data_IF_440444588652
#
_entry.id   IF_440444588652
#
_cell.length_a   1.000
_cell.length_b   1.000
_cell.length_c   1.000
_cell.angle_alpha   90.00
_cell.angle_beta   90.00
_cell.angle_gamma   90.00
#
_symmetry.space_group_name_H-M   'P 1'
#
loop_
_entity.id
_entity.type
_entity.pdbx_description
1 polymer ?
#
# COMPACT_ATOMS: atom_id res chain seq x y z
N UNK A 1 43.36 51.88 -2.30
CA UNK A 1 42.46 50.23 -2.35
C UNK A 1 43.86 49.24 -1.54
N UNK A 2 43.46 49.32 -0.56
CA UNK A 2 43.97 48.33 0.58
C UNK A 2 44.13 46.89 0.43
N UNK A 3 45.00 46.15 0.16
CA UNK A 3 46.05 45.01 0.60
C UNK A 3 44.92 44.04 0.92
N UNK A 4 45.75 42.88 0.67
CA UNK A 4 46.02 41.14 1.82
C UNK A 4 44.98 40.59 2.10
N UNK A 5 44.74 39.20 2.92
CA UNK A 5 45.97 38.69 1.93
C UNK A 5 45.24 37.48 3.26
N UNK A 6 45.05 35.74 2.48
CA UNK A 6 45.93 34.55 3.20
C UNK A 6 45.04 34.33 4.56
N UNK A 7 44.36 33.18 4.47
CA UNK A 7 44.47 31.89 5.52
C UNK A 7 43.25 30.73 5.11
N UNK A 8 43.21 29.60 4.68
CA UNK A 8 44.88 28.44 5.34
C UNK A 8 43.92 27.36 5.51
N UNK A 9 44.46 26.57 4.65
CA UNK A 9 44.09 24.86 4.33
C UNK A 9 44.34 24.16 5.60
N UNK A 10 42.74 23.70 5.91
CA UNK A 10 42.63 22.41 6.70
C UNK A 10 42.19 21.58 6.38
N UNK A 11 42.42 20.35 5.94
CA UNK A 11 41.55 19.04 5.17
C UNK A 11 41.47 18.27 6.27
N UNK A 12 39.70 18.40 6.49
CA UNK A 12 39.24 17.11 7.95
C UNK A 12 38.92 16.65 7.28
N UNK A 13 39.54 15.19 6.89
CA UNK A 13 39.21 14.27 5.67
C UNK A 13 38.52 13.57 7.58
N UNK A 14 37.70 13.15 7.88
CA UNK A 14 37.16 12.24 8.81
C UNK A 14 36.78 11.03 8.35
N UNK A 15 38.30 10.05 8.38
CA UNK A 15 37.52 8.85 8.18
C UNK A 15 36.99 8.09 9.71
N UNK A 16 35.62 8.48 9.38
CA UNK A 16 34.81 7.42 10.37
C UNK A 16 34.49 5.86 10.22
N UNK A 17 35.39 5.14 10.89
CA UNK A 17 35.26 3.53 10.68
C UNK A 17 34.37 3.27 11.01
N UNK A 18 33.27 2.87 10.99
CA UNK A 18 31.87 2.19 11.64
C UNK A 18 32.45 1.02 11.63
N UNK A 19 32.61 0.75 12.73
CA UNK A 19 32.14 -0.22 13.79
C UNK A 19 30.94 -0.18 13.92
N UNK A 20 29.83 -0.59 14.02
CA UNK A 20 28.44 -1.07 14.07
C UNK A 20 28.32 -2.46 13.73
N UNK A 21 28.84 -3.21 14.63
CA UNK A 21 28.18 -4.65 14.60
C UNK A 21 26.45 -4.44 15.70
N UNK A 22 25.67 -3.91 14.81
CA UNK A 22 24.26 -4.05 15.81
C UNK A 22 23.38 -4.60 15.11
N UNK A 23 23.41 -5.93 14.48
CA UNK A 23 22.20 -6.56 14.46
C UNK A 23 21.74 -6.30 16.60
N UNK A 24 20.82 -5.53 16.70
CA UNK A 24 19.76 -5.80 16.22
C UNK A 24 18.77 -6.95 16.35
N UNK A 25 19.23 -7.41 17.37
CA UNK A 25 18.63 -8.83 17.37
C UNK A 25 17.81 -8.18 18.98
N UNK A 26 16.80 -8.33 18.52
CA UNK A 26 15.51 -8.13 19.64
C UNK A 26 15.46 -9.34 20.77
N UNK A 27 16.45 -9.45 21.40
CA UNK A 27 15.89 -10.11 22.74
C UNK A 27 15.12 -9.55 23.42
N UNK A 28 13.77 -9.40 24.10
CA UNK A 28 13.06 -9.53 24.73
C UNK A 28 13.23 -9.42 26.47
N UNK A 29 14.11 -8.55 26.87
CA UNK A 29 13.88 -8.55 28.11
C UNK A 29 12.98 -9.21 28.66
N UNK A 30 12.76 -10.18 29.00
CA UNK A 30 11.76 -10.86 30.07
C UNK A 30 12.31 -10.91 31.34
N UNK A 31 11.84 -9.76 31.84
CA UNK A 31 12.03 -10.02 33.61
C UNK A 31 10.85 -10.74 34.16
N UNK A 32 10.53 -11.95 33.36
CA UNK A 32 9.32 -12.54 34.68
C UNK A 32 9.76 -13.62 34.56
N UNK A 33 9.90 -14.38 35.88
CA UNK A 33 10.20 -15.60 36.62
C UNK A 33 8.67 -16.13 36.43
N UNK A 34 8.02 -15.91 35.63
CA UNK A 34 7.01 -17.31 34.99
C UNK A 34 6.63 -18.03 33.85
N UNK A 35 7.30 -18.84 33.34
CA UNK A 35 6.94 -19.89 32.33
C UNK A 35 5.55 -20.02 31.77
N UNK A 36 5.01 -19.37 30.87
CA UNK A 36 3.85 -19.47 30.01
C UNK A 36 4.05 -21.10 29.50
N UNK A 37 3.74 -22.48 30.04
CA UNK A 37 3.67 -23.90 29.60
C UNK A 37 2.79 -24.15 29.09
N UNK A 38 2.72 -24.27 27.46
CA UNK A 38 2.05 -24.50 26.54
C UNK A 38 1.60 -26.06 26.35
N UNK A 39 1.08 -26.73 26.63
CA UNK A 39 0.29 -28.02 26.78
C UNK A 39 0.74 -28.56 25.14
N UNK A 40 1.04 -29.82 24.36
CA UNK A 40 1.19 -30.46 23.52
C UNK A 40 -0.05 -30.97 22.95
N UNK A 41 -0.15 -30.45 21.57
CA UNK A 41 -1.03 -30.51 20.82
C UNK A 41 -1.34 -32.15 20.29
N UNK A 42 -1.87 -33.17 20.59
CA UNK A 42 -2.22 -34.56 19.93
C UNK A 42 -2.29 -34.94 18.39
N UNK A 43 -1.77 -35.26 18.04
CA UNK A 43 -2.20 -35.54 16.71
C UNK A 43 -3.00 -36.70 16.51
N UNK A 44 -4.22 -36.62 15.40
CA UNK A 44 -5.30 -37.65 15.55
C UNK A 44 -4.87 -38.78 14.46
N UNK A 45 -5.29 -39.65 14.61
CA UNK A 45 -5.08 -40.67 13.76
C UNK A 45 -5.18 -40.67 11.89
N UNK A 46 -4.09 -40.76 11.08
CA UNK A 46 -4.36 -40.86 9.95
C UNK A 46 -5.58 -42.02 9.57
N UNK A 47 -6.42 -41.97 9.12
CA UNK A 47 -7.36 -43.53 8.34
C UNK A 47 -7.58 -43.15 6.68
N UNK A 48 -6.81 -43.76 6.11
CA UNK A 48 -7.21 -43.91 5.32
C UNK A 48 -7.61 -45.84 4.44
N UNK A 49 -8.26 -45.75 3.20
CA UNK A 49 -8.46 -47.16 2.76
C UNK A 49 -10.42 -47.35 3.63
N UNK A 50 -10.97 -46.75 2.79
CA UNK A 50 -11.87 -47.52 0.86
C UNK A 50 -12.42 -48.83 1.94
N UNK A 51 -14.09 -48.59 0.71
CA UNK A 51 -13.96 -49.72 0.14
C UNK A 51 -16.00 -49.27 0.29
N UNK A 52 -16.44 -49.94 -1.25
CA UNK A 52 -17.85 -50.45 -1.28
C UNK A 52 -19.29 -49.68 -1.07
N UNK A 53 -20.03 -48.77 -2.18
CA UNK A 53 -21.02 -48.76 -2.60
C UNK A 53 -21.96 -49.30 -2.30
N UNK A 54 -23.26 -48.78 -2.01
CA UNK A 54 -24.30 -49.44 -2.08
C UNK A 54 -25.31 -47.99 -2.72
N UNK A 55 -26.06 -48.49 -3.87
CA UNK A 55 -27.08 -47.37 -4.62
C UNK A 55 -27.84 -47.46 -3.58
N UNK A 56 -28.90 -46.38 -3.82
CA UNK A 56 -30.21 -46.07 -3.28
C UNK A 56 -30.78 -45.10 -4.02
N UNK A 57 -31.48 -45.23 -4.86
CA UNK A 57 -32.23 -44.56 -6.38
C UNK A 57 -33.49 -43.61 -4.76
N UNK A 58 -33.45 -42.95 -5.23
CA UNK A 58 -34.09 -41.72 -4.69
C UNK A 58 -34.71 -40.63 -5.94
N UNK A 59 -35.23 -40.92 -6.44
CA UNK A 59 -35.92 -39.87 -7.29
C UNK A 59 -36.74 -38.99 -6.49
N UNK A 60 -36.06 -37.57 -6.67
CA UNK A 60 -36.01 -36.09 -6.32
C UNK A 60 -36.91 -35.70 -7.36
N UNK A 61 -38.15 -35.05 -7.42
CA UNK A 61 -38.69 -34.67 -7.79
C UNK A 61 -38.56 -33.04 -8.56
N UNK A 62 -38.46 -32.06 -9.84
CA UNK A 62 -38.02 -31.43 -10.37
C UNK A 62 -38.19 -29.85 -9.23
N UNK A 63 -37.71 -29.89 -8.44
CA UNK A 63 -37.43 -28.07 -7.91
C UNK A 63 -37.19 -27.58 -9.24
N UNK A 64 -38.15 -26.39 -9.68
CA UNK A 64 -37.79 -25.59 -10.50
C UNK A 64 -36.72 -24.49 -9.97
N UNK A 65 -35.63 -24.59 -10.41
CA UNK A 65 -34.60 -23.86 -10.19
C UNK A 65 -34.47 -22.45 -10.57
N UNK A 66 -34.80 -21.42 -9.94
CA UNK A 66 -34.84 -19.81 -10.65
C UNK A 66 -33.07 -19.92 -11.29
N UNK A 67 -33.45 -19.36 -12.44
CA UNK A 67 -32.28 -19.42 -13.28
C UNK A 67 -30.88 -18.73 -12.53
N UNK A 68 -29.80 -19.67 -12.51
CA UNK A 68 -29.09 -19.27 -11.62
C UNK A 68 -27.83 -17.94 -12.06
N UNK A 69 -27.74 -17.15 -10.79
CA UNK A 69 -27.08 -16.36 -11.32
C UNK A 69 -25.27 -16.71 -12.24
N UNK A 70 -24.50 -16.53 -12.66
CA UNK A 70 -23.62 -17.09 -13.56
C UNK A 70 -22.19 -17.34 -12.75
N UNK A 71 -22.12 -18.01 -12.06
CA UNK A 71 -21.06 -18.40 -11.52
C UNK A 71 -19.82 -17.84 -11.54
N UNK A 72 -19.05 -16.65 -11.25
CA UNK A 72 -17.58 -16.56 -11.70
C UNK A 72 -17.12 -17.69 -12.33
N UNK A 73 -16.56 -17.84 -13.52
CA UNK A 73 -15.74 -18.99 -14.69
C UNK A 73 -14.18 -18.53 -14.54
N UNK A 74 -13.28 -19.10 -13.89
CA UNK A 74 -11.91 -19.51 -14.00
C UNK A 74 -11.58 -20.00 -15.80
N UNK A 75 -11.61 -18.84 -16.59
CA UNK A 75 -10.81 -19.08 -18.10
C UNK A 75 -9.92 -18.99 -18.16
N UNK A 76 -8.94 -19.91 -18.40
CA UNK A 76 -7.84 -19.85 -19.00
C UNK A 76 -7.18 -18.97 -19.92
N UNK A 77 -5.75 -18.40 -19.66
CA UNK A 77 -5.22 -17.43 -20.41
C UNK A 77 -5.48 -17.55 -21.80
N UNK A 78 -5.89 -15.94 -22.01
CA UNK A 78 -6.89 -15.63 -23.35
C UNK A 78 -5.75 -14.94 -23.76
N UNK A 79 -5.44 -15.06 -25.51
CA UNK A 79 -4.66 -14.19 -25.90
C UNK A 79 -4.98 -12.75 -26.27
N UNK A 80 -4.43 -11.74 -26.25
CA UNK A 80 -4.60 -10.58 -26.26
C UNK A 80 -4.17 -9.72 -27.87
N UNK A 81 -5.28 -9.59 -28.78
CA UNK A 81 -5.00 -9.59 -29.75
C UNK A 81 -4.36 -8.02 -29.99
N UNK A 82 -4.82 -6.72 -29.34
CA UNK A 82 -4.18 -5.37 -29.19
C UNK A 82 -4.13 -5.14 -27.74
N UNK A 83 -2.95 -4.31 -27.67
CA UNK A 83 -2.36 -3.52 -26.75
C UNK A 83 -3.64 -2.05 -26.52
N UNK A 84 -4.11 -1.96 -25.43
CA UNK A 84 -5.02 -1.13 -25.49
C UNK A 84 -4.34 0.01 -25.19
N UNK A 85 -4.84 1.22 -26.43
CA UNK A 85 -3.91 2.71 -26.56
C UNK A 85 -3.96 3.21 -25.38
N UNK A 86 -3.04 3.55 -24.53
CA UNK A 86 -3.41 4.02 -22.98
C UNK A 86 -2.95 5.43 -24.05
N UNK A 87 -3.90 6.48 -23.84
CA UNK A 87 -3.33 8.15 -24.08
C UNK A 87 -2.54 8.80 -22.61
N UNK A 88 -1.68 8.71 -23.34
CA UNK A 88 -0.14 8.94 -22.80
C UNK A 88 -0.48 10.91 -21.99
N UNK A 89 -1.83 11.34 -22.25
CA UNK A 89 -2.03 12.30 -21.75
C UNK A 89 -2.64 12.34 -20.60
N UNK A 90 -2.27 12.63 -19.37
CA UNK A 90 -2.68 13.02 -18.09
C UNK A 90 -4.64 13.78 -18.31
N UNK A 91 -5.44 12.87 -17.61
CA UNK A 91 -6.86 13.84 -17.64
C UNK A 91 -6.77 15.08 -17.60
N UNK A 92 -7.90 15.64 -17.74
CA UNK A 92 -7.86 17.41 -17.01
C UNK A 92 -7.78 17.50 -15.39
N UNK A 93 -9.06 16.33 -15.15
CA UNK A 93 -9.22 16.50 -13.35
C UNK A 93 -7.77 15.77 -13.52
N UNK A 94 -7.15 14.61 -13.37
CA UNK A 94 -5.35 14.99 -12.69
C UNK A 94 -4.70 16.07 -12.56
N UNK A 95 -4.58 16.99 -13.62
CA UNK A 95 -3.79 17.73 -13.53
C UNK A 95 -4.46 19.30 -12.86
N UNK A 96 -5.49 19.01 -12.97
CA UNK A 96 -6.36 19.76 -11.77
C UNK A 96 -6.27 19.23 -10.14
N UNK A 97 -5.98 18.04 -9.98
CA UNK A 97 -5.38 17.85 -8.75
C UNK A 97 -4.06 17.87 -8.26
N UNK A 98 -2.86 17.67 -9.48
CA UNK A 98 -1.56 17.79 -9.35
C UNK A 98 -1.15 19.02 -9.23
N UNK A 99 -1.77 19.90 -9.95
CA UNK A 99 -1.79 21.35 -9.81
C UNK A 99 -1.86 22.06 -8.29
N UNK A 100 -3.04 21.70 -8.10
CA UNK A 100 -3.66 22.19 -6.03
C UNK A 100 -2.44 22.01 -5.37
N UNK A 101 -2.08 20.63 -5.33
CA UNK A 101 -0.73 19.72 -4.70
C UNK A 101 0.66 20.72 -5.12
N UNK A 102 1.24 21.04 -6.14
CA UNK A 102 2.14 21.44 -6.39
C UNK A 102 2.03 23.22 -6.01
N UNK A 103 1.33 23.72 -6.46
CA UNK A 103 0.80 25.44 -6.01
C UNK A 103 0.65 25.31 -4.33
N UNK A 104 0.37 24.02 -3.57
CA UNK A 104 0.24 24.64 -2.50
C UNK A 104 1.49 23.79 -1.81
N UNK A 105 2.60 23.83 -2.25
CA UNK A 105 4.14 23.53 -1.83
C UNK A 105 4.25 21.99 -1.49
N UNK A 106 3.48 21.14 -2.16
CA UNK A 106 4.00 19.79 -2.06
C UNK A 106 4.73 19.75 -3.49
N UNK A 107 5.96 18.86 -3.54
CA UNK A 107 6.89 18.27 -4.53
C UNK A 107 6.13 17.30 -5.23
N UNK A 108 5.61 17.08 -6.36
CA UNK A 108 4.84 15.89 -6.76
C UNK A 108 5.47 15.41 -8.09
N UNK A 109 6.99 15.66 -8.04
CA UNK A 109 7.20 15.46 -9.53
C UNK A 109 8.33 13.70 -8.82
N UNK A 110 7.95 12.79 -10.14
CA UNK A 110 8.00 11.65 -9.85
C UNK A 110 6.83 10.40 -9.04
N UNK A 111 6.26 11.09 -8.54
CA UNK A 111 5.16 10.69 -7.57
C UNK A 111 3.71 10.93 -7.97
N UNK A 112 3.83 11.26 -9.37
CA UNK A 112 2.18 11.82 -9.79
C UNK A 112 1.25 10.59 -9.89
N UNK A 113 1.55 9.69 -10.25
CA UNK A 113 0.73 8.53 -10.93
C UNK A 113 0.35 7.65 -8.84
N UNK A 114 0.98 8.28 -8.02
CA UNK A 114 0.83 7.57 -7.09
C UNK A 114 -0.24 8.30 -6.32
N UNK A 115 -0.12 10.04 -6.60
CA UNK A 115 -0.64 10.75 -5.78
C UNK A 115 -2.26 10.75 -6.32
N UNK A 116 -2.53 10.38 -8.38
CA UNK A 116 -3.41 9.80 -8.80
C UNK A 116 -4.04 8.84 -8.19
N UNK A 117 -3.20 7.67 -8.23
CA UNK A 117 -3.62 6.23 -7.75
C UNK A 117 -4.55 6.48 -6.26
N UNK A 118 -3.89 7.64 -5.40
CA UNK A 118 -4.22 7.99 -3.73
C UNK A 118 -5.88 8.66 -3.87
N UNK A 119 -5.78 9.96 -4.55
CA UNK A 119 -7.01 10.67 -4.49
C UNK A 119 -8.09 9.85 -5.28
N UNK A 120 -7.97 8.90 -6.32
CA UNK A 120 -9.17 8.37 -6.80
C UNK A 120 -9.85 6.98 -5.14
N UNK A 121 -9.28 6.79 -4.43
CA UNK A 121 -9.78 5.81 -3.47
C UNK A 121 -11.07 6.91 -2.91
N UNK A 122 -10.52 8.36 -2.46
CA UNK A 122 -10.98 9.18 -1.71
C UNK A 122 -12.59 9.24 -2.34
N UNK A 123 -12.77 9.42 -3.21
CA UNK A 123 -14.38 9.58 -3.71
C UNK A 123 -15.10 8.19 -4.30
N UNK A 124 -14.76 7.32 -3.65
CA UNK A 124 -15.10 5.98 -3.45
C UNK A 124 -16.19 5.73 -2.51
N UNK A 125 -17.89 5.10 -3.18
CA UNK A 125 -18.68 5.09 -2.85
C UNK A 125 -18.61 4.15 -1.35
N UNK A 126 -18.15 3.57 -1.38
CA UNK A 126 -17.72 2.37 -0.94
C UNK A 126 -16.64 2.54 0.13
N UNK A 127 -16.88 3.14 1.23
CA UNK A 127 -16.25 3.47 2.40
C UNK A 127 -15.21 2.53 3.41
N UNK A 128 -14.68 1.57 2.53
CA UNK A 128 -13.86 0.63 3.27
C UNK A 128 -13.00 0.74 4.35
N UNK A 129 -12.87 2.02 4.75
CA UNK A 129 -12.23 2.88 5.46
C UNK A 129 -10.59 2.73 4.84
N UNK A 130 -10.16 2.32 3.60
CA UNK A 130 -9.11 2.78 3.39
C UNK A 130 -8.13 3.83 2.88
N UNK A 131 -8.96 5.01 2.75
CA UNK A 131 -8.98 6.06 2.76
C UNK A 131 -8.54 6.94 3.86
N UNK A 132 -9.09 6.79 5.05
CA UNK A 132 -8.63 7.29 6.10
C UNK A 132 -7.06 6.62 6.85
N UNK A 133 -6.85 5.48 6.20
CA UNK A 133 -5.64 5.21 7.46
C UNK A 133 -4.36 5.31 5.64
N UNK A 134 -4.56 5.42 4.35
CA UNK A 134 -3.91 5.85 3.31
C UNK A 134 -3.35 6.80 2.68
N UNK A 135 -4.02 8.08 2.87
CA UNK A 135 -4.02 9.49 2.94
C UNK A 135 -2.74 10.10 3.93
N UNK A 136 -2.98 9.75 5.58
CA UNK A 136 -2.32 10.24 6.40
C UNK A 136 -0.67 8.92 6.42
N UNK A 137 -0.68 8.04 5.77
CA UNK A 137 0.41 7.38 5.34
C UNK A 137 0.90 8.11 3.99
N UNK A 138 0.29 8.02 2.70
CA UNK A 138 1.10 8.76 2.09
C UNK A 138 1.51 10.37 2.43
N UNK A 139 0.82 11.34 3.13
CA UNK A 139 1.29 12.47 3.84
C UNK A 139 2.44 12.65 4.59
N UNK A 140 2.95 11.23 5.83
CA UNK A 140 3.99 10.64 6.46
C UNK A 140 5.12 10.38 5.44
N UNK A 141 4.94 10.08 4.86
CA UNK A 141 5.70 9.87 3.20
C UNK A 141 6.59 10.84 2.49
N UNK A 142 5.27 11.56 2.05
CA UNK A 142 6.02 12.65 1.30
C UNK A 142 6.81 13.90 2.49
N UNK A 143 6.33 13.95 3.54
CA UNK A 143 7.20 14.65 4.87
C UNK A 143 8.86 14.09 4.75
N UNK A 144 8.81 12.87 5.10
CA UNK A 144 10.35 11.95 5.36
C UNK A 144 10.76 12.16 4.23
N UNK A 145 10.21 12.14 3.03
CA UNK A 145 11.20 12.33 1.42
C UNK A 145 11.20 13.73 1.43
N UNK A 146 11.12 14.69 2.38
CA UNK A 146 11.81 15.87 1.73
C UNK A 146 10.44 16.60 1.24
N UNK A 147 9.68 16.18 0.32
CA UNK A 147 8.84 16.89 -0.22
C UNK A 147 7.56 17.72 -0.69
N UNK A 148 7.48 18.30 1.13
CA UNK A 148 6.94 18.98 1.87
C UNK A 148 7.27 20.00 3.37
N UNK A 149 7.11 20.98 3.30
CA UNK A 149 7.38 21.44 4.76
C UNK A 149 6.03 21.43 5.26
N UNK A 150 4.68 21.16 5.22
CA UNK A 150 3.40 21.47 5.54
C UNK A 150 3.24 20.04 6.81
N UNK A 151 2.80 19.71 7.66
CA UNK A 151 2.83 19.09 8.87
C UNK A 151 2.09 17.58 7.81
N UNK A 152 1.71 16.75 8.63
CA UNK A 152 1.33 15.57 8.00
C UNK A 152 -0.73 15.25 7.70
N UNK A 153 -1.11 16.47 9.18
CA UNK A 153 -2.41 16.79 8.98
C UNK A 153 -3.07 17.63 8.23
N UNK A 154 -2.08 18.73 7.71
CA UNK A 154 -2.31 19.69 6.30
C UNK A 154 -1.97 18.77 5.18
N UNK A 155 -1.18 18.12 4.79
CA UNK A 155 -0.91 17.44 3.85
C UNK A 155 -2.32 16.84 3.21
N UNK A 156 -2.25 15.56 4.44
CA UNK A 156 -3.79 14.61 4.37
C UNK A 156 -4.74 15.91 3.81
N UNK A 157 -5.14 16.90 4.27
CA UNK A 157 -6.52 17.36 4.12
C UNK A 157 -6.83 18.18 2.56
N UNK A 158 -5.46 18.43 2.51
CA UNK A 158 -4.91 18.83 1.04
C UNK A 158 -5.27 18.11 0.20
N UNK A 159 -4.67 17.15 -0.04
CA UNK A 159 -4.93 15.55 -0.74
C UNK A 159 -6.63 15.37 -0.83
N UNK A 160 -6.99 15.35 0.75
CA UNK A 160 -8.45 14.85 0.26
C UNK A 160 -9.44 16.63 -0.11
N UNK A 161 -9.42 17.39 0.24
CA UNK A 161 -9.37 18.56 -0.32
C UNK A 161 -9.66 18.60 -1.87
N UNK A 162 -8.33 18.34 -2.42
CA UNK A 162 -8.08 18.45 -3.95
C UNK A 162 -8.48 17.73 -4.50
N UNK A 163 -8.45 16.15 -4.29
CA UNK A 163 -9.34 15.17 -4.67
C UNK A 163 -10.47 15.03 -4.87
N UNK A 164 -11.19 15.45 -3.91
CA UNK A 164 -12.77 15.93 -4.00
C UNK A 164 -12.75 16.79 -4.76
N UNK A 165 -12.43 18.05 -4.87
CA UNK A 165 -12.90 19.24 -5.86
C UNK A 165 -12.24 18.50 -7.10
N UNK A 166 -11.66 18.00 -7.39
CA UNK A 166 -11.17 17.38 -9.13
C UNK A 166 -12.13 15.82 -9.25
N UNK A 167 -12.16 14.95 -8.52
CA UNK A 167 -12.70 13.32 -8.97
C UNK A 167 -14.30 13.17 -8.85
N UNK A 168 -14.86 14.15 -7.60
CA UNK A 168 -16.37 13.88 -6.53
C UNK A 168 -17.74 14.48 -7.28
#
# INVERSE_FOLDING_TARGET
>A
MRTWAKTGLIAATCVSALALTACGEATVEDDSTTAPTVAPLERGPSSSEATTAAESSEAQSPIAQDPATPQPQDQGAREVDEVPELDASRSAEDQVFLGELSDNGVDIVGVEDQMIGTAITICSPEGTGIDLATVPAVAGQLIEQGRTDLSAEEVATLIEDAARKAYC
#
